data_IF_151774211429
#
_entry.id   IF_151774211429
#
_cell.length_a   1.000
_cell.length_b   1.000
_cell.length_c   1.000
_cell.angle_alpha   90.00
_cell.angle_beta   90.00
_cell.angle_gamma   90.00
#
_symmetry.space_group_name_H-M   'P 1'
#
loop_
_entity.id
_entity.type
_entity.pdbx_description
1 polymer ?
#
# COMPACT_ATOMS: atom_id res chain seq x y z
N UNK A 1 -3.78 -10.21 3.93
CA UNK A 1 -3.89 -8.64 4.37
C UNK A 1 -2.37 -8.69 5.05
N UNK A 2 -1.73 -7.36 4.72
CA UNK A 2 -0.73 -7.46 6.01
C UNK A 2 -0.98 -6.22 7.38
N UNK A 3 -0.69 -6.27 8.02
CA UNK A 3 -0.73 -5.30 9.21
C UNK A 3 -0.03 -4.52 10.20
N UNK A 4 0.63 -3.60 9.70
CA UNK A 4 1.33 -2.98 10.64
C UNK A 4 1.07 -2.35 11.58
N UNK A 5 1.90 -1.54 12.21
CA UNK A 5 1.91 -1.00 13.59
C UNK A 5 0.65 -0.30 13.80
N UNK A 6 0.61 0.54 12.75
CA UNK A 6 -0.24 1.92 13.14
C UNK A 6 -1.66 1.89 13.75
N UNK A 7 -2.44 2.21 14.32
CA UNK A 7 -4.01 2.45 14.48
C UNK A 7 -4.51 2.45 13.26
N UNK A 8 -5.20 1.63 13.26
CA UNK A 8 -6.75 1.78 12.06
C UNK A 8 -7.78 1.55 12.48
N UNK A 9 -8.99 2.39 11.61
CA UNK A 9 -10.51 3.00 11.97
C UNK A 9 -10.73 1.07 11.64
N UNK A 10 -11.99 1.20 12.62
CA UNK A 10 -12.58 -0.12 12.31
C UNK A 10 -13.45 -0.05 10.93
N UNK A 11 -13.46 1.47 10.97
CA UNK A 11 -14.71 1.05 9.38
C UNK A 11 -13.89 0.41 8.03
N UNK A 12 -12.02 0.17 8.25
CA UNK A 12 -11.49 -0.59 7.08
C UNK A 12 -11.50 -2.08 7.05
N UNK A 13 -12.56 -2.31 8.17
CA UNK A 13 -12.99 -3.95 8.32
C UNK A 13 -14.09 -4.19 6.85
N UNK A 14 -14.63 -3.24 6.60
CA UNK A 14 -15.07 -3.64 4.99
C UNK A 14 -14.21 -3.80 3.84
N UNK A 15 -13.17 -3.73 3.98
CA UNK A 15 -12.08 -4.24 3.05
C UNK A 15 -11.30 -5.72 3.18
N UNK A 16 -11.63 -6.37 4.10
CA UNK A 16 -11.82 -7.41 4.61
C UNK A 16 -12.61 -8.69 4.03
N UNK A 17 -11.89 -9.50 3.17
CA UNK A 17 -12.81 -10.35 3.12
C UNK A 17 -12.72 -11.79 4.23
N UNK A 18 -13.99 -12.64 4.47
CA UNK A 18 -13.79 -13.89 4.80
C UNK A 18 -12.62 -15.02 4.85
N UNK A 19 -12.19 -14.57 3.79
CA UNK A 19 -11.01 -15.98 3.29
C UNK A 19 -9.53 -15.53 3.43
N UNK A 20 -9.38 -14.10 3.72
CA UNK A 20 -8.24 -13.36 4.06
C UNK A 20 -7.12 -13.59 4.74
N UNK A 21 -6.25 -14.18 4.38
CA UNK A 21 -4.71 -14.23 4.78
C UNK A 21 -3.76 -13.60 5.53
N UNK A 22 -4.15 -13.32 6.79
CA UNK A 22 -3.57 -12.07 7.69
C UNK A 22 -2.31 -12.07 8.27
N UNK A 23 -1.44 -11.25 8.27
CA UNK A 23 -0.06 -11.37 8.38
C UNK A 23 0.23 -10.22 9.68
N UNK A 24 0.27 -10.36 10.48
CA UNK A 24 0.46 -9.15 11.69
C UNK A 24 2.03 -9.40 12.23
N UNK A 25 2.56 -7.63 11.78
CA UNK A 25 3.99 -7.03 12.30
C UNK A 25 3.63 -6.63 13.57
N UNK A 26 4.67 -7.34 14.26
CA UNK A 26 4.98 -6.31 15.36
C UNK A 26 3.36 -5.98 16.54
N UNK A 27 3.62 -4.86 16.90
CA UNK A 27 1.95 -4.16 17.36
C UNK A 27 0.88 -4.38 16.57
N UNK A 28 1.18 -4.63 15.44
CA UNK A 28 -0.16 -4.75 14.05
C UNK A 28 -1.25 -5.95 14.70
N UNK A 29 -0.84 -6.56 15.65
CA UNK A 29 -1.69 -7.85 15.83
C UNK A 29 -3.16 -7.04 16.81
N UNK A 30 -2.51 -6.00 16.88
CA UNK A 30 -3.71 -5.33 17.77
C UNK A 30 -5.05 -4.37 17.32
N UNK A 31 -4.24 -4.51 15.78
CA UNK A 31 -5.47 -3.78 15.03
C UNK A 31 -6.44 -5.20 14.75
N UNK A 32 -6.19 -6.13 14.96
CA UNK A 32 -6.75 -7.37 14.54
C UNK A 32 -8.32 -7.10 15.29
N UNK A 33 -8.33 -6.83 16.77
CA UNK A 33 -9.54 -6.38 17.73
C UNK A 33 -10.56 -5.41 16.67
N UNK A 34 -10.06 -4.34 16.55
CA UNK A 34 -11.08 -3.40 15.47
C UNK A 34 -11.57 -3.96 14.44
N UNK A 35 -10.79 -4.61 13.98
CA UNK A 35 -11.22 -4.79 12.59
C UNK A 35 -12.01 -6.26 12.61
N UNK A 36 -12.17 -6.89 13.64
CA UNK A 36 -12.92 -8.38 13.91
C UNK A 36 -12.62 -9.31 13.33
N UNK A 37 -11.14 -9.22 13.18
CA UNK A 37 -10.14 -10.70 12.42
C UNK A 37 -9.40 -11.47 13.55
N UNK A 38 -9.17 -12.51 12.64
CA UNK A 38 -7.37 -13.13 13.72
C UNK A 38 -6.90 -12.92 12.58
N UNK A 39 -5.24 -13.02 13.09
CA UNK A 39 -4.26 -13.46 12.26
C UNK A 39 -3.98 -14.96 12.07
N UNK A 40 -3.39 -14.85 10.84
CA UNK A 40 -2.82 -16.45 10.44
C UNK A 40 -1.77 -16.71 11.11
N UNK A 41 -0.75 -14.93 10.71
CA UNK A 41 0.37 -15.30 11.52
C UNK A 41 0.91 -14.04 12.42
N UNK A 42 1.98 -14.25 13.32
CA UNK A 42 2.14 -12.95 13.83
C UNK A 42 3.65 -12.63 14.01
N UNK A 43 4.27 -11.80 13.43
CA UNK A 43 5.78 -11.80 13.39
C UNK A 43 6.48 -10.96 13.87
N UNK A 44 7.25 -10.36 14.34
CA UNK A 44 8.16 -9.30 15.19
C UNK A 44 8.99 -9.78 15.91
N UNK A 45 9.99 -8.60 16.07
CA UNK A 45 10.96 -9.06 17.49
C UNK A 45 9.99 -8.57 18.52
N UNK A 46 8.81 -8.05 18.46
CA UNK A 46 8.10 -7.36 19.58
C UNK A 46 8.45 -6.35 20.47
N UNK A 47 9.89 -5.79 20.20
CA UNK A 47 10.31 -4.49 20.77
C UNK A 47 9.28 -3.83 21.23
N UNK A 48 8.23 -3.25 20.20
CA UNK A 48 7.22 -2.17 20.77
C UNK A 48 6.03 -2.82 21.41
N UNK A 49 5.74 -3.73 21.71
CA UNK A 49 5.24 -4.58 22.13
C UNK A 49 5.37 -5.62 22.64
N UNK A 50 4.41 -6.35 23.54
CA UNK A 50 5.05 -7.48 24.31
C UNK A 50 3.93 -8.78 22.90
N UNK A 51 5.27 -9.76 22.80
CA UNK A 51 4.73 -11.05 22.44
C UNK A 51 3.10 -11.50 22.81
N UNK A 52 1.98 -11.95 22.01
CA UNK A 52 0.74 -12.17 22.33
C UNK A 52 1.01 -13.56 22.51
N UNK A 53 0.38 -13.58 23.62
CA UNK A 53 0.10 -15.31 24.44
C UNK A 53 -1.25 -16.33 23.69
N UNK A 54 -1.19 -16.52 22.26
CA UNK A 54 -2.75 -16.91 21.93
C UNK A 54 -2.08 -18.17 21.42
N UNK A 55 -3.49 -19.48 21.97
CA UNK A 55 -2.16 -20.64 21.98
C UNK A 55 -2.98 -21.29 20.32
N UNK A 56 -3.27 -20.13 19.34
CA UNK A 56 -3.31 -20.88 17.71
C UNK A 56 -2.81 -19.75 17.19
N UNK A 57 -2.01 -19.38 17.17
CA UNK A 57 -1.54 -18.37 16.23
C UNK A 57 -0.17 -18.74 16.01
N UNK A 58 0.40 -19.02 14.82
CA UNK A 58 1.44 -19.03 13.94
C UNK A 58 2.50 -17.86 14.69
N UNK A 59 3.25 -17.96 15.32
CA UNK A 59 4.22 -16.78 15.88
C UNK A 59 5.80 -17.26 15.39
N UNK A 60 6.10 -16.06 14.97
CA UNK A 60 7.26 -15.88 14.06
C UNK A 60 8.07 -14.66 14.82
N UNK A 61 8.85 -15.32 15.98
CA UNK A 61 10.09 -14.34 16.14
C UNK A 61 10.94 -13.90 15.37
N UNK A 62 11.17 -12.68 15.34
CA UNK A 62 12.35 -12.55 14.55
C UNK A 62 13.48 -11.98 15.15
N UNK A 63 14.98 -11.93 14.68
CA UNK A 63 16.11 -11.23 15.33
C UNK A 63 15.70 -9.82 15.44
N UNK A 64 15.99 -9.17 16.77
CA UNK A 64 15.97 -7.61 16.97
C UNK A 64 17.14 -7.24 15.61
N UNK A 65 18.34 -8.05 15.48
CA UNK A 65 19.08 -6.77 13.93
C UNK A 65 19.44 -7.64 13.39
N UNK A 66 18.15 -6.83 12.28
CA UNK A 66 17.96 -7.59 10.80
C UNK A 66 18.04 -6.50 9.48
N UNK A 67 18.06 -6.90 8.63
CA UNK A 67 18.27 -6.19 7.43
C UNK A 67 16.76 -5.56 7.22
N UNK A 68 15.71 -6.47 7.22
CA UNK A 68 14.30 -6.05 6.92
C UNK A 68 13.77 -5.28 8.10
N UNK A 69 12.85 -4.77 7.96
CA UNK A 69 11.72 -4.52 8.78
C UNK A 69 10.53 -5.29 8.84
N UNK A 70 9.93 -5.25 9.75
CA UNK A 70 8.82 -6.64 9.82
C UNK A 70 7.91 -6.94 9.02
N UNK A 71 7.54 -5.24 8.34
CA UNK A 71 6.56 -5.44 7.39
C UNK A 71 7.08 -5.66 6.01
N UNK A 72 8.43 -5.98 5.72
CA UNK A 72 8.76 -6.12 4.25
C UNK A 72 9.08 -7.75 4.30
N UNK A 73 9.47 -8.22 5.53
CA UNK A 73 9.63 -9.64 5.99
C UNK A 73 8.20 -10.24 5.99
N UNK A 74 7.26 -9.49 6.24
CA UNK A 74 5.74 -9.89 6.20
C UNK A 74 5.52 -9.88 4.20
N UNK A 75 5.87 -9.09 3.89
CA UNK A 75 5.84 -8.78 1.98
C UNK A 75 6.52 -9.96 1.47
N UNK A 76 7.97 -10.06 1.62
CA UNK A 76 8.57 -11.31 1.11
C UNK A 76 8.00 -12.79 1.58
N UNK A 77 7.44 -12.62 2.80
CA UNK A 77 6.63 -14.19 3.10
C UNK A 77 5.53 -14.07 2.21
N UNK A 78 4.86 -13.23 2.26
CA UNK A 78 2.91 -13.11 1.75
C UNK A 78 3.71 -13.65 -0.11
N UNK A 79 4.76 -12.89 -0.52
CA UNK A 79 4.98 -13.70 -2.11
C UNK A 79 5.64 -15.14 -2.53
N UNK A 80 6.40 -15.40 -1.28
CA UNK A 80 7.01 -16.90 -1.59
C UNK A 80 5.79 -17.52 -1.12
N UNK A 81 4.56 -17.17 -0.54
CA UNK A 81 3.51 -18.31 -0.14
C UNK A 81 2.55 -18.22 -1.72
N UNK A 82 3.20 -17.23 -2.83
CA UNK A 82 2.13 -17.39 -3.91
C UNK A 82 0.83 -16.52 -4.16
N UNK A 83 0.53 -15.19 -2.50
CA UNK A 83 -0.16 -14.27 -3.43
C UNK A 83 0.04 -13.00 -4.29
N UNK A 84 -0.93 -13.11 -4.88
CA UNK A 84 -0.63 -12.07 -6.23
C UNK A 84 -1.41 -11.04 -5.89
N UNK A 85 -1.87 -10.72 -5.15
CA UNK A 85 -2.68 -9.53 -3.89
C UNK A 85 -1.84 -9.22 -2.73
N UNK A 86 -1.60 -7.94 -2.05
CA UNK A 86 -1.72 -7.97 -0.95
C UNK A 86 -1.97 -6.28 -0.29
N UNK A 87 -3.02 -6.57 0.82
CA UNK A 87 -3.40 -5.20 1.33
C UNK A 87 -2.46 -4.93 2.41
N UNK A 88 -2.34 -3.52 2.45
CA UNK A 88 -1.64 -3.03 3.71
C UNK A 88 -2.11 -2.33 4.38
N UNK A 89 -2.55 -2.56 5.55
CA UNK A 89 -3.26 -1.82 6.78
C UNK A 89 -2.53 -0.87 8.23
N UNK A 90 -2.69 -0.11 8.36
CA UNK A 90 -1.88 0.43 9.34
C UNK A 90 0.04 1.06 9.13
N UNK A 91 -0.53 0.80 7.84
CA UNK A 91 1.45 0.99 7.14
C UNK A 91 1.39 2.63 6.57
N UNK A 92 0.25 3.47 6.80
CA UNK A 92 0.37 4.55 6.64
C UNK A 92 -0.26 5.69 7.66
N UNK A 93 0.97 6.86 8.05
CA UNK A 93 0.95 7.49 8.81
C UNK A 93 2.09 7.14 10.23
N UNK A 94 1.06 7.97 11.15
CA UNK A 94 1.51 7.27 12.44
C UNK A 94 2.52 8.53 13.27
N UNK A 95 3.82 7.98 14.29
CA UNK A 95 4.53 9.46 14.43
C UNK A 95 5.75 9.52 13.67
N UNK A 96 5.99 8.42 13.18
CA UNK A 96 7.38 8.42 12.44
C UNK A 96 7.18 7.72 11.22
N UNK A 97 7.55 9.31 9.85
CA UNK A 97 7.47 9.17 8.60
C UNK A 97 7.96 8.32 8.04
N UNK A 98 9.26 7.57 8.47
CA UNK A 98 9.85 6.59 8.06
C UNK A 98 9.56 5.39 7.91
N UNK A 99 8.71 5.16 8.55
CA UNK A 99 8.07 3.67 9.04
C UNK A 99 7.02 4.16 7.40
N UNK A 100 6.46 4.97 6.98
CA UNK A 100 5.33 5.00 5.97
C UNK A 100 6.37 5.19 4.58
N UNK A 101 7.49 6.01 4.75
CA UNK A 101 8.49 5.94 3.32
C UNK A 101 9.31 4.04 3.26
N UNK A 102 9.26 3.57 4.21
CA UNK A 102 9.57 2.03 4.29
C UNK A 102 8.24 1.32 3.81
N UNK A 103 7.16 1.82 4.21
CA UNK A 103 6.59 0.70 3.90
C UNK A 103 5.64 0.96 2.31
N UNK A 104 5.69 1.81 1.93
CA UNK A 104 5.85 2.61 0.28
C UNK A 104 7.06 1.64 -0.85
N UNK A 105 7.77 1.97 -0.13
CA UNK A 105 9.08 0.79 -1.00
C UNK A 105 8.80 -0.59 -0.88
N UNK A 106 8.36 -1.11 0.77
CA UNK A 106 7.71 -2.35 0.40
C UNK A 106 6.57 -2.77 -0.59
N UNK A 107 5.49 -1.19 -0.98
CA UNK A 107 4.57 -1.37 -1.42
C UNK A 107 5.61 -1.84 -3.10
N UNK A 108 6.03 -1.10 -3.26
CA UNK A 108 6.83 -1.04 -4.57
C UNK A 108 7.45 -2.43 -4.50
N UNK A 109 8.54 -3.04 -3.71
CA UNK A 109 9.31 -4.32 -3.68
C UNK A 109 8.03 -5.53 -4.02
N UNK A 110 6.82 -5.13 -3.67
CA UNK A 110 5.67 -6.41 -3.72
C UNK A 110 5.53 -6.69 -5.20
N UNK A 111 5.84 -5.14 -5.79
CA UNK A 111 4.95 -5.26 -7.06
C UNK A 111 6.28 -5.52 -7.88
N UNK A 112 7.42 -5.42 -7.83
CA UNK A 112 8.43 -5.70 -8.38
C UNK A 112 8.51 -7.24 -8.37
N UNK A 113 7.88 -8.09 -7.60
CA UNK A 113 7.95 -9.48 -6.84
C UNK A 113 6.55 -9.73 -8.05
N UNK A 114 5.95 -9.06 -8.45
CA UNK A 114 4.82 -9.11 -9.62
C UNK A 114 3.43 -9.66 -8.54
N UNK A 115 3.71 -8.89 -7.43
CA UNK A 115 2.61 -8.82 -6.60
C UNK A 115 1.43 -7.55 -6.45
N UNK A 116 0.45 -7.31 -6.55
CA UNK A 116 0.05 -6.33 -6.43
C UNK A 116 -0.40 -5.43 -4.96
N UNK A 117 0.06 -4.40 -4.87
CA UNK A 117 -0.22 -3.66 -3.55
C UNK A 117 -1.13 -2.70 -3.29
N UNK A 118 -1.45 -2.34 -1.92
CA UNK A 118 -2.79 -1.28 -2.08
C UNK A 118 -2.07 -1.01 -0.33
N UNK A 119 -2.02 -0.01 -0.38
CA UNK A 119 -1.70 0.79 1.27
C UNK A 119 -3.03 1.39 1.49
N UNK A 120 -3.43 1.09 2.05
CA UNK A 120 -4.77 1.89 2.89
C UNK A 120 -5.37 2.00 4.09
N UNK A 121 -5.78 3.38 4.34
CA UNK A 121 -6.25 4.03 5.74
C UNK A 121 -7.03 4.52 5.58
N UNK A 122 -7.79 5.09 7.10
CA UNK A 122 -9.21 6.21 6.48
C UNK A 122 -9.24 7.07 5.41
N UNK A 123 -8.27 7.48 5.22
CA UNK A 123 -7.77 9.05 4.46
C UNK A 123 -7.50 8.71 3.17
N UNK A 124 -6.79 8.02 3.11
CA UNK A 124 -5.54 7.38 1.45
C UNK A 124 -5.41 6.09 1.35
N UNK A 125 -5.79 5.81 -0.47
CA UNK A 125 -5.26 4.61 -0.84
C UNK A 125 -4.28 4.94 -1.51
N UNK A 126 -3.41 4.24 -1.38
CA UNK A 126 -2.11 4.17 -2.18
C UNK A 126 -1.92 3.08 -2.87
N UNK A 127 -1.58 2.78 -4.35
CA UNK A 127 -1.52 1.81 -5.34
C UNK A 127 -0.61 1.96 -6.66
N UNK A 128 0.03 1.59 -6.92
CA UNK A 128 1.23 1.34 -8.00
C UNK A 128 0.90 1.25 -9.66
N UNK A 129 1.46 2.06 -10.74
CA UNK A 129 1.22 1.47 -11.76
C UNK A 129 2.68 1.08 -12.44
N UNK A 130 3.38 0.11 -13.04
CA UNK A 130 4.88 -1.00 -13.44
C UNK A 130 4.85 -0.17 -14.97
N UNK A 131 5.70 -0.32 -14.67
CA UNK A 131 6.17 -0.17 -16.32
C UNK A 131 5.94 -1.00 -17.24
N UNK A 132 5.26 -0.15 -18.62
CA UNK A 132 4.18 -0.83 -19.73
C UNK A 132 3.10 -1.01 -19.19
N UNK A 133 2.29 -0.35 -18.03
CA UNK A 133 1.21 -0.98 -17.33
C UNK A 133 0.58 0.51 -17.60
N UNK A 134 -0.63 -0.13 -17.97
CA UNK A 134 -2.53 1.14 -18.07
C UNK A 134 -3.18 0.26 -16.65
N UNK A 135 -3.70 1.12 -16.05
CA UNK A 135 -4.67 1.20 -15.06
C UNK A 135 -5.49 1.93 -15.38
N UNK A 136 -6.73 1.50 -14.88
CA UNK A 136 -8.17 2.59 -14.83
C UNK A 136 -8.70 2.86 -13.68
N UNK A 137 -8.78 3.68 -13.06
CA UNK A 137 -9.46 4.41 -11.80
C UNK A 137 -10.86 4.57 -11.87
N UNK A 138 -11.76 4.46 -11.22
CA UNK A 138 -13.11 4.68 -12.16
C UNK A 138 -13.46 5.67 -10.80
N UNK A 139 -14.25 6.74 -11.25
CA UNK A 139 -14.66 7.56 -10.06
C UNK A 139 -15.41 7.00 -8.91
N UNK A 140 -14.69 7.33 -7.66
CA UNK A 140 -15.40 7.43 -6.85
C UNK A 140 -15.89 8.83 -5.98
N UNK A 141 -16.20 8.68 -4.64
CA UNK A 141 -16.16 9.90 -4.03
C UNK A 141 -15.44 10.93 -3.38
N UNK A 142 -13.78 10.84 -4.20
CA UNK A 142 -13.14 11.33 -4.05
C UNK A 142 -13.18 12.13 -5.35
N UNK A 143 -11.98 13.73 -5.31
CA UNK A 143 -12.08 14.15 -6.05
C UNK A 143 -10.96 14.88 -6.85
N UNK A 144 -10.16 14.05 -5.47
CA UNK A 144 -8.24 14.27 -6.12
C UNK A 144 -7.55 13.59 -5.92
N UNK A 145 -6.77 12.95 -6.57
CA UNK A 145 -5.62 12.24 -6.71
C UNK A 145 -4.72 12.37 -7.21
N UNK A 146 -3.46 12.16 -7.09
CA UNK A 146 -1.89 11.99 -7.31
C UNK A 146 -0.81 11.30 -7.96
N UNK A 147 0.27 11.27 -9.01
CA UNK A 147 0.87 10.00 -9.40
C UNK A 147 2.20 11.07 -9.07
N UNK A 148 3.33 9.78 -8.65
CA UNK A 148 4.66 9.84 -8.28
C UNK A 148 5.30 8.65 -8.60
N UNK A 149 6.57 9.66 -8.99
CA UNK A 149 7.67 8.91 -9.86
C UNK A 149 8.26 8.33 -8.29
N UNK A 150 8.13 6.77 -8.54
CA UNK A 150 8.96 5.73 -7.28
C UNK A 150 10.59 5.96 -7.41
N UNK A 151 10.73 5.89 -8.72
CA UNK A 151 12.44 5.76 -9.12
C UNK A 151 12.78 6.83 -9.45
N UNK A 152 12.54 8.20 -9.16
CA UNK A 152 13.40 9.16 -9.54
C UNK A 152 12.73 9.79 -10.56
N UNK A 153 11.94 8.93 -11.75
CA UNK A 153 11.54 9.62 -12.75
C UNK A 153 10.74 8.48 -13.36
N UNK A 154 9.52 8.92 -14.05
CA UNK A 154 8.67 7.94 -14.88
C UNK A 154 8.70 8.64 -16.25
N UNK A 155 8.88 8.11 -17.35
CA UNK A 155 8.56 8.47 -18.88
C UNK A 155 7.59 7.91 -19.52
N UNK A 156 6.83 8.58 -20.57
CA UNK A 156 6.13 7.95 -21.42
C UNK A 156 4.49 7.73 -20.51
N UNK A 157 4.67 9.05 -19.47
CA UNK A 157 3.11 9.07 -18.33
C UNK A 157 2.07 9.68 -19.09
N UNK A 158 1.00 8.34 -19.53
CA UNK A 158 -0.08 9.70 -19.95
C UNK A 158 -1.39 8.80 -18.60
N UNK A 159 -2.16 10.75 -18.41
CA UNK A 159 -3.13 10.62 -17.76
C UNK A 159 -4.36 10.88 -18.70
N UNK A 160 -5.89 9.94 -18.99
CA UNK A 160 -6.37 10.46 -19.34
C UNK A 160 -7.99 10.56 -18.88
N UNK A 161 -8.99 11.20 -18.92
CA UNK A 161 -10.25 11.35 -18.46
C UNK A 161 -9.90 12.17 -17.02
N UNK A 162 -8.74 12.99 -16.95
CA UNK A 162 -8.11 13.88 -15.76
C UNK A 162 -8.61 15.62 -16.56
N UNK A 163 -8.44 15.83 -15.28
CA UNK A 163 -8.58 17.94 -15.80
C UNK A 163 -7.40 17.76 -16.54
N UNK A 164 -5.92 17.52 -15.39
CA UNK A 164 -4.67 18.21 -16.15
C UNK A 164 -4.74 16.99 -16.74
N UNK A 165 -4.95 16.40 -18.27
CA UNK A 165 -4.04 15.47 -19.05
C UNK A 165 -2.68 15.34 -19.49
N UNK A 166 -2.20 14.23 -19.33
CA UNK A 166 -0.64 14.19 -19.63
C UNK A 166 -0.67 13.21 -20.47
N UNK A 167 0.11 13.58 -21.60
CA UNK A 167 0.12 12.80 -22.85
C UNK A 167 1.85 12.59 -23.38
N UNK A 168 1.99 11.17 -23.10
CA UNK A 168 4.01 11.02 -23.14
C UNK A 168 4.84 11.90 -22.26
N UNK A 169 4.27 12.40 -21.37
CA UNK A 169 5.23 13.41 -20.02
C UNK A 169 5.76 12.43 -19.53
N UNK A 170 6.81 13.22 -18.75
CA UNK A 170 7.78 12.94 -17.96
C UNK A 170 8.25 13.72 -16.63
N UNK A 171 7.76 12.68 -15.59
CA UNK A 171 7.42 12.80 -14.44
C UNK A 171 9.15 12.42 -13.51
N UNK A 172 9.25 13.76 -12.43
CA UNK A 172 10.49 13.38 -11.98
C UNK A 172 9.82 14.13 -10.68
N UNK A 173 10.93 12.93 -9.52
CA UNK A 173 10.39 13.20 -7.92
C UNK A 173 10.79 14.57 -7.67
N UNK A 174 11.49 15.52 -7.85
CA UNK A 174 12.05 16.50 -7.58
C UNK A 174 11.09 17.92 -8.04
N UNK A 175 10.19 17.54 -8.79
CA UNK A 175 8.92 18.62 -9.44
C UNK A 175 7.48 17.76 -9.71
N UNK A 176 7.05 18.22 -8.37
CA UNK A 176 5.66 17.39 -8.26
C UNK A 176 4.54 17.86 -8.88
N UNK A 177 4.50 17.78 -10.31
CA UNK A 177 3.92 18.06 -11.52
C UNK A 177 2.73 17.12 -11.32
N UNK A 178 2.61 15.91 -11.14
CA UNK A 178 1.15 14.90 -10.92
C UNK A 178 0.48 14.65 -9.53
N UNK A 179 0.47 16.63 -8.82
CA UNK A 179 -0.11 15.95 -7.67
C UNK A 179 -1.50 17.36 -7.48
N UNK A 180 -2.11 16.69 -6.60
CA UNK A 180 -3.78 16.87 -6.79
C UNK A 180 -4.95 17.30 -8.30
N UNK A 181 -4.57 16.27 -8.94
CA UNK A 181 -5.54 16.32 -10.45
C UNK A 181 -6.77 15.76 -9.88
N UNK A 182 -7.67 16.13 -10.46
CA UNK A 182 -8.89 16.05 -10.77
C UNK A 182 -9.74 15.00 -12.00
N UNK A 183 -11.31 14.48 -11.75
CA UNK A 183 -11.61 13.97 -13.12
C UNK A 183 -12.04 15.26 -13.67
N UNK A 184 -11.78 14.97 -14.93
CA UNK A 184 -12.85 15.98 -15.69
C UNK A 184 -14.14 16.06 -15.73
N UNK A 185 -14.81 16.63 -16.28
CA UNK A 185 -16.31 17.21 -16.06
C UNK A 185 -16.97 16.23 -17.06
N UNK A 186 -17.55 15.17 -16.65
CA UNK A 186 -18.32 13.90 -17.66
C UNK A 186 -17.74 12.76 -17.61
N UNK A 187 -16.45 13.05 -16.88
CA UNK A 187 -15.59 11.44 -16.95
C UNK A 187 -16.06 10.81 -15.16
N UNK A 188 -16.06 9.28 -16.10
CA UNK A 188 -16.65 8.42 -14.92
C UNK A 188 -15.20 7.51 -14.73
N UNK A 189 -14.34 7.64 -15.29
CA UNK A 189 -13.33 6.99 -15.04
C UNK A 189 -12.04 7.46 -15.81
N UNK A 190 -10.39 7.81 -14.62
CA UNK A 190 -9.46 7.94 -15.29
C UNK A 190 -8.81 6.29 -15.55
N UNK A 191 -7.66 6.90 -16.30
CA UNK A 191 -6.83 5.73 -17.12
C UNK A 191 -5.37 6.49 -17.00
N UNK A 192 -4.59 5.77 -16.23
CA UNK A 192 -2.82 6.49 -15.91
C UNK A 192 -2.22 5.12 -16.55
N UNK A 193 -0.91 5.37 -17.28
CA UNK A 193 -0.03 4.78 -17.96
C UNK A 193 1.59 4.99 -17.67
N UNK A 194 2.50 4.48 -17.53
CA UNK A 194 3.41 4.67 -17.93
C UNK A 194 4.26 3.60 -18.96
N UNK A 195 5.37 4.22 -19.69
CA UNK A 195 5.74 3.27 -20.46
C UNK A 195 7.21 2.95 -19.89
N UNK A 196 8.28 3.97 -18.56
CA UNK A 196 9.21 3.36 -18.06
C UNK A 196 9.04 4.27 -16.95
N UNK A 197 9.58 3.33 -15.95
CA UNK A 197 9.44 3.30 -14.01
C UNK A 197 8.10 3.04 -13.77
N UNK A 198 8.19 3.37 -12.50
CA UNK A 198 6.95 2.68 -11.83
C UNK A 198 6.26 4.49 -11.03
N UNK A 199 5.04 4.52 -11.13
CA UNK A 199 4.12 5.15 -10.25
C UNK A 199 3.61 4.77 -9.16
N UNK A 200 3.72 5.59 -8.42
CA UNK A 200 2.99 5.52 -7.25
C UNK A 200 1.63 6.76 -6.97
N UNK A 201 0.03 5.50 -7.35
CA UNK A 201 -0.48 6.31 -7.51
C UNK A 201 -1.44 7.10 -6.08
N UNK A 202 -2.25 7.92 -5.82
CA UNK A 202 -2.55 8.39 -4.43
C UNK A 202 -3.95 8.51 -4.48
N UNK A 203 -4.84 8.55 -4.12
CA UNK A 203 -6.59 9.10 -4.25
C UNK A 203 -6.93 9.26 -1.97
N UNK A 204 -7.45 9.93 -1.83
CA UNK A 204 -8.40 9.72 -0.77
C UNK A 204 -9.09 8.36 -0.40
N UNK A 205 -9.24 7.88 0.61
CA UNK A 205 -9.85 6.75 0.79
C UNK A 205 -11.67 7.48 1.27
N UNK A 206 -11.88 6.39 1.08
CA UNK A 206 -13.72 6.14 0.50
C UNK A 206 -14.10 6.58 2.41
#
# INVERSE_FOLDING_TARGET
VILSACPVSPELKRLLRPDDFIIACDAGYRNCAPLGCKPNIILGDFDTAPCPVQQNDDIIVLPHVKDDTDTEYAAKLASEKGFTEVLLLGALGGRRIEHTLSNLATGLGLEERGVRATLQDERSRVTFVRSGETRAYPKEEFFYFSAFPMEGRAEGVCEHGSYYELTDDVLVAGYPLGVSNEYAEGSDCITISTRKGCLLYTSPSP
#
